data_IF_180090315473
#
_entry.id   IF_180090315473
#
_cell.length_a   1.000
_cell.length_b   1.000
_cell.length_c   1.000
_cell.angle_alpha   90.00
_cell.angle_beta   90.00
_cell.angle_gamma   90.00
#
_symmetry.space_group_name_H-M   'P 1'
#
loop_
_entity.id
_entity.type
_entity.pdbx_description
1 polymer ?
#
# COMPACT_ATOMS: atom_id res chain seq x y z
N UNK A 1 -5.30 22.89 24.56
CA UNK A 1 -4.54 21.76 24.60
C UNK A 1 -4.97 20.69 24.36
N UNK A 2 -6.08 20.20 24.47
CA UNK A 2 -6.34 18.75 24.29
C UNK A 2 -6.26 18.65 22.72
N UNK A 3 -6.43 19.85 21.74
CA UNK A 3 -6.65 19.58 20.22
C UNK A 3 -5.19 18.81 19.75
N UNK A 4 -3.94 19.75 20.25
CA UNK A 4 -2.89 19.69 20.10
C UNK A 4 -2.32 18.13 20.07
N UNK A 5 -2.48 17.48 21.07
CA UNK A 5 -1.89 15.98 21.37
C UNK A 5 -2.89 14.74 20.56
N UNK A 6 -3.96 14.96 20.10
CA UNK A 6 -4.90 14.50 19.59
C UNK A 6 -4.71 14.58 18.02
N UNK A 7 -3.80 15.68 17.23
CA UNK A 7 -3.57 16.21 16.18
C UNK A 7 -2.48 15.50 15.86
N UNK A 8 -1.58 15.36 16.72
CA UNK A 8 0.20 14.59 16.18
C UNK A 8 -0.12 12.51 16.49
N UNK A 9 -1.33 12.49 17.47
CA UNK A 9 -1.22 11.12 17.30
C UNK A 9 -1.78 10.15 16.39
N UNK A 10 -3.33 11.30 15.81
CA UNK A 10 -3.65 10.71 14.74
C UNK A 10 -2.49 11.21 13.14
N UNK A 11 -1.60 12.06 13.20
CA UNK A 11 -0.53 12.19 12.35
C UNK A 11 0.55 11.15 11.74
N UNK A 12 0.70 10.59 13.42
CA UNK A 12 1.88 10.10 13.96
C UNK A 12 1.13 8.42 12.88
N UNK A 13 -0.03 8.01 13.44
CA UNK A 13 -0.99 6.83 13.02
C UNK A 13 -0.91 6.80 11.69
N UNK A 14 -1.66 7.92 11.03
CA UNK A 14 -1.91 8.16 9.87
C UNK A 14 -1.08 8.21 8.79
N UNK A 15 -0.07 9.14 8.94
CA UNK A 15 0.87 9.92 7.51
C UNK A 15 1.73 8.39 7.05
N UNK A 16 2.55 7.25 7.96
CA UNK A 16 3.10 6.06 7.50
C UNK A 16 2.08 5.48 6.57
N UNK A 17 1.07 4.97 7.09
CA UNK A 17 0.52 4.04 6.77
C UNK A 17 -0.02 5.16 4.93
N UNK A 18 -0.63 6.40 5.16
CA UNK A 18 -1.27 7.03 3.85
C UNK A 18 0.08 7.27 3.14
N UNK A 19 1.59 7.49 3.54
CA UNK A 19 2.41 7.50 2.56
C UNK A 19 3.39 5.99 1.59
N UNK A 20 3.02 4.80 2.82
CA UNK A 20 2.92 3.26 2.11
C UNK A 20 1.68 3.25 0.88
N UNK A 21 0.54 3.55 1.02
CA UNK A 21 -0.32 3.42 0.48
C UNK A 21 -0.24 3.96 -1.12
N UNK A 22 0.70 5.21 -1.05
CA UNK A 22 0.67 6.52 -2.14
C UNK A 22 1.87 6.18 -3.21
N UNK A 23 3.01 5.54 -1.96
CA UNK A 23 4.26 5.30 -2.63
C UNK A 23 4.03 3.91 -3.49
N UNK A 24 3.54 3.20 -3.55
CA UNK A 24 3.39 2.00 -4.49
C UNK A 24 2.40 2.52 -5.15
N UNK A 25 1.39 3.30 -5.61
CA UNK A 25 0.69 3.67 -6.57
C UNK A 25 0.59 4.83 -7.52
N UNK A 26 2.11 6.07 -6.72
CA UNK A 26 1.94 7.20 -7.87
C UNK A 26 3.84 6.65 -8.10
N UNK A 27 3.78 7.64 -9.14
CA UNK A 27 5.14 8.01 -9.73
C UNK A 27 5.67 8.53 -8.40
N UNK A 28 7.04 8.34 -7.88
CA UNK A 28 8.26 8.60 -7.21
C UNK A 28 8.36 9.98 -6.50
N UNK A 29 8.24 11.13 -7.91
CA UNK A 29 8.33 12.61 -7.99
C UNK A 29 7.40 12.56 -7.18
N UNK A 30 5.82 12.55 -7.50
CA UNK A 30 4.46 12.75 -7.00
C UNK A 30 4.27 12.61 -5.75
N UNK A 31 4.59 11.33 -5.07
CA UNK A 31 4.35 10.96 -3.66
C UNK A 31 4.16 11.84 -2.65
N UNK A 32 5.12 12.70 -2.11
CA UNK A 32 5.06 13.79 -1.38
C UNK A 32 3.73 14.54 -1.86
N UNK A 33 3.66 15.16 -2.86
CA UNK A 33 2.58 16.14 -3.37
C UNK A 33 1.03 15.35 -2.69
N UNK A 34 0.85 14.14 -3.40
CA UNK A 34 -0.19 13.29 -3.37
C UNK A 34 -0.62 12.77 -2.09
N UNK A 35 0.22 12.71 -1.29
CA UNK A 35 0.13 12.48 0.08
C UNK A 35 0.08 13.50 0.95
N UNK A 36 0.60 14.87 0.80
CA UNK A 36 0.01 15.89 1.23
C UNK A 36 -1.24 16.36 1.10
N UNK A 37 -1.53 16.01 -0.07
CA UNK A 37 -3.77 16.51 -0.57
C UNK A 37 -4.22 15.31 0.17
N UNK A 38 -4.01 14.10 0.34
CA UNK A 38 -4.70 13.29 0.42
C UNK A 38 -4.77 13.65 2.51
N UNK A 39 -3.51 13.75 3.21
CA UNK A 39 -3.48 14.07 4.31
C UNK A 39 -4.00 15.55 4.94
N UNK A 40 -4.57 16.53 3.75
CA UNK A 40 -5.17 17.68 3.66
C UNK A 40 -6.71 17.36 4.09
N UNK A 41 -7.11 16.62 3.14
CA UNK A 41 -8.26 16.32 2.81
C UNK A 41 -8.89 15.09 3.96
N UNK A 42 -8.03 14.26 4.24
CA UNK A 42 -8.39 13.66 5.41
C UNK A 42 -8.71 14.32 7.14
N UNK A 43 -7.93 15.57 6.81
CA UNK A 43 -8.23 16.64 8.39
C UNK A 43 -9.38 17.46 7.77
N UNK A 44 -9.57 17.75 6.72
CA UNK A 44 -11.38 18.52 6.70
C UNK A 44 -12.15 17.40 6.77
N UNK A 45 -12.05 16.40 6.55
CA UNK A 45 -12.96 15.11 6.37
C UNK A 45 -13.31 14.75 8.13
N UNK A 46 -12.17 15.12 8.82
CA UNK A 46 -12.02 14.14 10.02
C UNK A 46 -13.15 14.66 11.44
N UNK A 47 -13.74 15.82 11.17
CA UNK A 47 -15.10 16.09 12.39
C UNK A 47 -16.22 15.44 11.97
N UNK A 48 -16.50 14.93 10.80
CA UNK A 48 -17.25 14.38 10.74
C UNK A 48 -17.53 13.02 10.06
N UNK A 49 -16.56 12.47 10.92
CA UNK A 49 -16.56 10.88 10.66
C UNK A 49 -16.97 10.69 12.11
N UNK A 50 -17.82 9.61 11.64
CA UNK A 50 -18.92 9.06 12.90
C UNK A 50 -18.08 7.70 13.82
N UNK A 51 -17.43 7.32 13.06
CA UNK A 51 -16.37 5.92 13.26
C UNK A 51 -15.10 5.61 13.57
N UNK A 52 -14.83 6.45 14.80
CA UNK A 52 -13.42 6.55 14.79
C UNK A 52 -12.42 5.19 15.24
N UNK A 53 -13.17 3.43 15.34
CA UNK A 53 -12.33 2.92 15.31
C UNK A 53 -12.30 2.33 13.94
N UNK A 54 -12.85 3.13 12.73
CA UNK A 54 -12.44 2.37 11.20
C UNK A 54 -11.53 3.79 10.54
N UNK A 55 -10.58 4.08 11.74
CA UNK A 55 -10.11 5.84 10.88
C UNK A 55 -8.88 5.22 10.13
N UNK A 56 -8.13 4.08 10.15
CA UNK A 56 -7.32 3.85 9.32
C UNK A 56 -7.99 3.48 7.91
N UNK A 57 -8.87 2.34 7.63
CA UNK A 57 -9.38 2.06 6.35
C UNK A 57 -10.47 3.43 5.72
N UNK A 58 -10.89 3.70 6.75
CA UNK A 58 -12.14 5.60 6.25
C UNK A 58 -10.39 6.22 5.66
N UNK A 59 -9.52 6.63 6.31
CA UNK A 59 -8.37 7.28 5.35
C UNK A 59 -7.84 6.96 4.19
N UNK A 60 -7.85 5.55 3.97
CA UNK A 60 -7.31 4.59 2.98
C UNK A 60 -8.74 4.53 1.86
N UNK A 61 -9.63 4.79 2.07
CA UNK A 61 -10.67 5.14 1.20
C UNK A 61 -11.04 6.50 0.26
N UNK A 62 -10.23 7.60 1.54
CA UNK A 62 -10.09 8.62 0.80
C UNK A 62 -8.87 9.06 -0.10
N UNK A 63 -7.79 8.44 0.21
CA UNK A 63 -6.40 7.70 -0.28
C UNK A 63 -6.73 7.02 -1.57
N UNK A 64 -7.60 6.44 -1.88
CA UNK A 64 -8.55 5.58 -2.99
C UNK A 64 -8.97 6.47 -4.38
N UNK A 65 -9.76 7.16 -3.74
CA UNK A 65 -10.49 8.04 -4.42
C UNK A 65 -9.42 9.08 -4.81
N UNK A 66 -8.47 10.33 -3.59
CA UNK A 66 -7.38 11.21 -4.76
C UNK A 66 -6.69 10.31 -5.68
N UNK A 67 -6.01 9.15 -5.47
CA UNK A 67 -5.18 8.49 -6.30
C UNK A 67 -5.70 8.11 -8.23
N UNK A 68 -7.11 7.55 -7.84
CA UNK A 68 -7.86 7.77 -8.84
C UNK A 68 -8.06 9.24 -10.00
N UNK A 69 -8.21 10.31 -8.56
CA UNK A 69 -8.56 11.86 -9.36
C UNK A 69 -7.08 12.38 -9.83
N UNK A 70 -5.92 11.77 -9.16
CA UNK A 70 -4.39 12.15 -9.81
C UNK A 70 -4.57 11.98 -11.10
N UNK A 71 -4.83 10.08 -11.17
CA UNK A 71 -4.74 9.21 -12.35
C UNK A 71 -5.73 10.02 -13.67
N UNK A 72 -6.44 10.37 -13.32
CA UNK A 72 -7.51 11.13 -14.37
C UNK A 72 -6.93 12.33 -14.63
N UNK A 73 -6.21 12.83 -13.96
CA UNK A 73 -5.79 14.13 -14.55
C UNK A 73 -4.75 14.63 -15.14
N UNK A 74 -3.85 13.34 -14.83
CA UNK A 74 -2.45 13.16 -15.25
C UNK A 74 -2.51 11.97 -16.48
N UNK A 75 -3.60 11.48 -16.84
CA UNK A 75 -3.64 10.36 -18.27
C UNK A 75 -2.72 9.46 -18.08
N UNK A 76 -2.19 9.17 -16.56
CA UNK A 76 -1.34 8.26 -16.41
C UNK A 76 -1.62 6.55 -16.28
N UNK A 77 -1.65 5.95 -16.52
CA UNK A 77 -1.22 4.31 -16.08
C UNK A 77 -0.33 4.19 -14.63
N UNK A 78 -1.14 3.14 -13.91
CA UNK A 78 -0.63 2.58 -12.62
C UNK A 78 0.45 1.96 -12.76
N UNK A 79 1.35 2.32 -12.62
CA UNK A 79 3.51 1.92 -12.96
C UNK A 79 3.95 1.56 -11.03
N UNK A 80 3.70 0.84 -11.24
CA UNK A 80 5.06 0.37 -9.78
C UNK A 80 6.29 -0.14 -10.58
N UNK A 81 7.21 0.53 -10.22
CA UNK A 81 8.43 0.26 -10.34
C UNK A 81 9.20 -0.29 -9.23
N UNK A 82 10.43 -1.26 -8.88
CA UNK A 82 11.22 -1.60 -8.04
C UNK A 82 12.31 -0.92 -7.52
N UNK A 83 12.65 -0.36 -9.12
CA UNK A 83 14.16 1.05 -8.63
C UNK A 83 13.16 1.97 -7.42
N UNK A 84 11.42 2.43 -7.55
CA UNK A 84 11.26 3.54 -7.07
C UNK A 84 10.85 3.73 -5.65
N UNK A 85 11.00 1.74 -5.05
CA UNK A 85 10.58 1.47 -4.03
C UNK A 85 11.48 2.19 -2.49
N UNK A 86 11.03 2.75 -1.57
CA UNK A 86 12.26 2.99 -0.54
C UNK A 86 13.12 2.02 -0.03
N UNK A 87 14.41 1.64 -0.18
CA UNK A 87 15.28 0.31 0.19
C UNK A 87 15.26 0.62 1.65
N UNK A 88 15.06 -0.36 2.35
CA UNK A 88 15.01 -0.12 3.70
C UNK A 88 16.20 0.46 4.13
N UNK A 89 16.29 1.37 4.97
CA UNK A 89 17.48 1.76 6.21
C UNK A 89 18.05 0.50 6.59
N UNK A 90 19.46 0.28 6.16
CA UNK A 90 20.14 -1.23 6.43
C UNK A 90 20.29 -1.00 8.44
N UNK A 91 19.48 -1.77 9.18
CA UNK A 91 19.89 -2.31 10.17
C UNK A 91 20.66 -2.99 10.20
N UNK A 92 22.09 -3.01 11.00
CA UNK A 92 23.14 -4.27 11.16
C UNK A 92 22.83 -5.10 11.52
N UNK A 93 22.60 -6.02 10.96
CA UNK A 93 22.70 -7.61 10.94
C UNK A 93 21.84 -8.44 10.11
N UNK A 94 23.20 -9.36 8.72
CA UNK A 94 22.96 -10.56 8.27
C UNK A 94 21.97 -10.07 6.66
N UNK A 95 22.96 -8.89 6.27
CA UNK A 95 22.38 -8.20 5.15
C UNK A 95 22.37 -8.86 4.01
N UNK A 96 23.05 -9.92 3.54
CA UNK A 96 23.25 -10.15 2.45
C UNK A 96 21.58 -11.34 2.06
N UNK A 97 21.69 -12.15 2.99
CA UNK A 97 20.22 -12.76 2.81
C UNK A 97 18.78 -12.39 2.49
N UNK A 98 18.94 -10.92 3.68
CA UNK A 98 17.83 -10.05 3.89
C UNK A 98 17.31 -9.95 2.53
N UNK A 99 18.12 -8.92 1.82
CA UNK A 99 18.17 -8.03 0.48
C UNK A 99 18.06 -8.80 -0.72
N UNK A 100 18.35 -10.67 -1.30
CA UNK A 100 18.45 -11.64 -2.17
C UNK A 100 16.52 -11.36 -1.32
N UNK A 101 16.80 -11.67 -0.57
CA UNK A 101 14.59 -11.95 0.14
C UNK A 101 13.87 -10.83 -0.84
N UNK A 102 14.36 -9.46 -0.48
CA UNK A 102 13.52 -8.19 -0.50
C UNK A 102 13.34 -8.16 -1.89
N UNK A 103 14.44 -8.32 -2.47
CA UNK A 103 14.55 -8.13 -4.05
C UNK A 103 13.64 -9.14 -4.53
N UNK A 104 13.43 -10.48 -4.34
CA UNK A 104 13.09 -11.61 -4.75
C UNK A 104 11.61 -11.50 -4.71
N UNK A 105 11.11 -11.02 -3.39
CA UNK A 105 10.12 -10.19 -3.18
C UNK A 105 9.28 -9.17 -3.97
N UNK A 106 10.26 -8.22 -4.30
CA UNK A 106 9.73 -6.96 -4.96
C UNK A 106 9.77 -7.44 -6.33
N UNK A 107 11.08 -8.39 -6.73
CA UNK A 107 10.27 -8.53 -8.42
C UNK A 107 9.16 -9.78 -8.36
N UNK A 108 8.77 -10.49 -7.66
CA UNK A 108 7.49 -11.13 -7.14
C UNK A 108 6.31 -10.63 -7.67
N UNK A 109 6.27 -9.08 -6.52
CA UNK A 109 4.96 -8.01 -6.98
C UNK A 109 4.96 -7.82 -8.25
N UNK A 110 5.83 -6.95 -8.69
CA UNK A 110 6.36 -6.37 -10.23
C UNK A 110 5.11 -7.16 -10.95
N UNK A 111 5.44 -8.71 -11.34
CA UNK A 111 4.39 -9.38 -12.19
C UNK A 111 2.91 -9.97 -12.06
N UNK A 112 2.79 -9.35 -10.93
CA UNK A 112 1.08 -9.43 -10.40
C UNK A 112 0.88 -8.16 -11.01
N UNK A 113 -0.53 -8.52 -11.15
CA UNK A 113 -1.67 -6.81 -11.42
C UNK A 113 -1.83 -6.16 -10.12
N UNK A 114 -2.14 -4.94 -10.69
CA UNK A 114 -2.04 -3.54 -9.80
C UNK A 114 -3.23 -4.00 -8.25
N UNK A 115 -3.93 -4.47 -8.87
CA UNK A 115 -5.13 -5.08 -8.45
C UNK A 115 -4.95 -6.09 -7.18
N UNK A 116 -3.87 -7.27 -7.85
CA UNK A 116 -3.24 -8.37 -6.76
C UNK A 116 -2.20 -7.54 -5.53
N UNK A 117 -1.63 -6.50 -6.28
CA UNK A 117 -0.69 -5.92 -5.01
C UNK A 117 -1.21 -4.95 -4.28
N UNK A 118 -2.35 -4.66 -4.44
CA UNK A 118 -3.24 -3.78 -3.21
C UNK A 118 -4.10 -4.81 -2.95
N UNK A 119 -4.17 -6.06 -3.29
CA UNK A 119 -5.00 -6.79 -1.91
C UNK A 119 -3.50 -7.17 -0.86
N UNK A 120 -3.36 -7.93 -1.45
CA UNK A 120 -1.67 -8.51 -0.48
C UNK A 120 -1.44 -7.38 0.50
N UNK A 121 -0.64 -6.23 -0.19
CA UNK A 121 -0.14 -4.94 0.90
C UNK A 121 -1.86 -4.74 1.79
N UNK A 122 -3.12 -4.65 1.43
CA UNK A 122 -4.08 -4.37 3.00
C UNK A 122 -4.15 -5.59 3.74
N UNK A 123 -4.34 -6.43 3.25
CA UNK A 123 -4.87 -8.00 3.68
C UNK A 123 -3.61 -8.34 4.18
N UNK A 124 -2.42 -8.97 4.34
CA UNK A 124 -1.12 -9.81 4.50
C UNK A 124 -0.27 -8.04 4.93
N UNK A 125 -0.16 -7.16 4.77
CA UNK A 125 0.94 -6.60 5.24
C UNK A 125 0.13 -5.15 6.28
N UNK A 126 -1.02 -4.90 6.12
CA UNK A 126 -1.23 -3.60 6.10
C UNK A 126 -2.40 -4.58 7.59
N UNK A 127 -2.92 -5.87 7.28
CA UNK A 127 -4.07 -5.93 8.28
C UNK A 127 -5.56 -6.16 8.30
N UNK A 128 -5.94 -5.26 7.49
CA UNK A 128 -7.22 -5.39 7.22
C UNK A 128 -7.86 -6.34 6.81
N UNK A 129 -9.06 -6.37 7.54
CA UNK A 129 -10.53 -7.37 7.37
C UNK A 129 -10.25 -7.48 5.47
N UNK A 130 -11.01 -8.43 5.04
CA UNK A 130 -11.84 -8.63 4.16
C UNK A 130 -13.10 -7.46 3.69
N UNK A 131 -13.51 -7.17 5.03
CA UNK A 131 -14.57 -5.96 4.72
C UNK A 131 -14.11 -4.41 4.63
N UNK A 132 -13.08 -4.28 5.25
CA UNK A 132 -12.47 -2.91 5.21
C UNK A 132 -12.04 -2.71 4.14
N UNK A 133 -11.29 -3.91 3.24
CA UNK A 133 -10.18 -3.91 1.94
C UNK A 133 -11.60 -3.58 0.82
N UNK A 134 -12.80 -4.42 1.06
CA UNK A 134 -14.01 -4.28 -0.11
C UNK A 134 -14.13 -2.84 0.20
N UNK A 135 -14.50 -2.44 1.42
CA UNK A 135 -14.84 -0.74 1.51
C UNK A 135 -13.66 -0.04 0.57
N UNK A 136 -12.44 -0.13 1.31
CA UNK A 136 -11.37 0.89 0.57
C UNK A 136 -11.14 0.85 -0.93
N UNK A 137 -11.43 -0.76 -1.93
CA UNK A 137 -11.60 -0.42 -3.26
C UNK A 137 -12.58 -1.05 -3.84
N UNK A 138 -13.76 -0.58 -3.12
CA UNK A 138 -15.24 -0.44 -3.55
C UNK A 138 -15.55 -1.50 -4.05
N UNK A 139 -14.99 -2.60 -3.76
CA UNK A 139 -15.66 -3.91 -4.21
C UNK A 139 -16.42 -4.88 -3.04
N UNK A 140 -16.69 -5.90 -3.41
CA UNK A 140 -17.23 -7.16 -2.21
C UNK A 140 -16.17 -7.69 -1.43
N UNK A 141 -16.74 -8.36 -0.52
CA UNK A 141 -15.88 -9.16 0.31
C UNK A 141 -15.60 -10.38 -0.25
N UNK A 142 -16.40 -11.02 -1.14
CA UNK A 142 -16.05 -12.06 -2.14
C UNK A 142 -15.18 -12.15 -2.73
N UNK A 143 -15.13 -10.88 -3.68
CA UNK A 143 -13.96 -10.29 -4.45
C UNK A 143 -12.49 -10.46 -4.04
N UNK A 144 -12.66 -9.60 -2.84
CA UNK A 144 -11.55 -9.70 -1.98
C UNK A 144 -10.79 -10.88 -1.62
N UNK A 145 -11.51 -12.18 -1.63
CA UNK A 145 -11.22 -13.18 -1.04
C UNK A 145 -10.79 -14.06 -1.77
N UNK A 146 -11.30 -13.87 -3.01
CA UNK A 146 -10.86 -14.37 -4.47
C UNK A 146 -10.22 -13.93 -5.44
N UNK A 147 -9.64 -12.50 -5.02
CA UNK A 147 -8.50 -12.06 -5.68
C UNK A 147 -6.68 -12.23 -4.65
N UNK A 148 -7.35 -12.51 -3.43
CA UNK A 148 -6.56 -12.53 -2.49
C UNK A 148 -6.06 -14.14 -2.62
N UNK A 149 -6.88 -15.17 -2.96
CA UNK A 149 -6.13 -16.64 -3.17
C UNK A 149 -5.78 -16.62 -4.25
N UNK A 150 -6.33 -15.54 -5.38
CA UNK A 150 -5.47 -15.85 -7.23
C UNK A 150 -3.94 -14.83 -6.65
N UNK A 151 -3.75 -14.12 -6.21
CA UNK A 151 -2.67 -13.01 -5.42
C UNK A 151 -1.83 -14.06 -4.99
N UNK A 152 -2.05 -14.43 -4.09
CA UNK A 152 -0.90 -15.80 -3.37
C UNK A 152 -0.64 -16.80 -4.12
N UNK A 153 -1.52 -17.23 -4.92
CA UNK A 153 -1.03 -18.57 -5.92
C UNK A 153 0.04 -17.39 -6.91
N UNK A 154 -0.62 -16.35 -7.10
CA UNK A 154 0.63 -15.56 -8.88
C UNK A 154 2.15 -15.90 -8.05
N UNK A 155 1.50 -14.68 -6.60
CA UNK A 155 2.99 -14.48 -6.22
C UNK A 155 3.86 -16.32 -5.69
N UNK A 156 3.25 -17.14 -5.47
CA UNK A 156 3.83 -18.10 -4.82
C UNK A 156 5.01 -19.17 -6.13
N UNK A 157 3.91 -18.32 -7.63
CA UNK A 157 4.17 -19.29 -8.26
C UNK A 157 5.83 -18.05 -8.73
N UNK A 158 5.31 -17.23 -9.01
CA UNK A 158 6.89 -16.40 -9.36
C UNK A 158 7.66 -16.62 -8.21
N UNK A 159 7.83 -16.38 -6.95
CA UNK A 159 8.85 -16.44 -6.03
C UNK A 159 9.22 -17.53 -6.41
N UNK A 160 8.56 -19.01 -6.33
CA UNK A 160 9.52 -20.18 -6.40
C UNK A 160 10.26 -20.50 -7.06
N UNK A 161 9.74 -19.61 -8.56
CA UNK A 161 10.20 -19.35 -10.13
C UNK A 161 11.70 -19.16 -10.57
N UNK A 162 11.66 -17.66 -8.97
CA UNK A 162 12.99 -17.10 -8.95
C UNK A 162 14.18 -17.62 -8.57
N UNK A 163 13.54 -18.51 -6.75
CA UNK A 163 14.68 -18.97 -6.24
C UNK A 163 14.98 -20.36 -6.98
N UNK A 164 14.53 -21.12 -8.02
CA UNK A 164 14.95 -21.94 -8.95
C UNK A 164 16.32 -21.19 -9.72
N UNK A 165 16.03 -19.60 -10.45
CA UNK A 165 16.82 -19.50 -10.94
C UNK A 165 18.28 -19.13 -10.28
N UNK A 166 18.50 -18.39 -9.08
CA UNK A 166 19.73 -18.40 -8.58
C UNK A 166 20.29 -19.92 -7.95
N UNK A 167 19.94 -20.56 -8.32
CA UNK A 167 20.97 -22.00 -7.83
C UNK A 167 21.40 -21.86 -9.11
N UNK A 168 21.88 -21.86 -9.96
CA UNK A 168 22.75 -22.50 -10.99
C UNK A 168 23.72 -21.29 -11.66
N UNK A 169 24.50 -21.32 -11.00
CA UNK A 169 25.58 -20.47 -11.51
C UNK A 169 26.99 -20.71 -10.07
#
# INVERSE_FOLDING_TARGET
MEIDSTFDETYELLFPLIYRFVFIRVPKPDVEDVTAEIIVKVWRCLPDMEKKNALKSWALTIATHQIADYYRTHNRTLIMTLEEMPKPLPQESDQSETWATLLSVGEALEKLSPQQVNVIQLRLIEGFSAGEVAEILGTTNQAVDSLLYRAKKGFRKIYQGNLGKGGRG
#
